data_IF_881451496363
#
_entry.id   IF_881451496363
#
_cell.length_a   1.000
_cell.length_b   1.000
_cell.length_c   1.000
_cell.angle_alpha   90.00
_cell.angle_beta   90.00
_cell.angle_gamma   90.00
#
_symmetry.space_group_name_H-M   'P 1'
#
loop_
_entity.id
_entity.type
_entity.pdbx_description
1 polymer ?
#
# COMPACT_ATOMS: atom_id res chain seq x y z
N UNK A 1 -25.29 -6.18 12.80
CA UNK A 1 -24.35 -6.50 13.92
C UNK A 1 -22.30 -6.91 13.21
N UNK A 2 -22.11 -5.47 13.22
CA UNK A 2 -20.65 -5.72 12.41
C UNK A 2 -19.36 -5.34 13.27
N UNK A 3 -18.89 -4.86 13.83
CA UNK A 3 -17.61 -4.99 14.81
C UNK A 3 -17.63 -5.70 16.30
N UNK A 4 -19.21 -5.74 16.49
CA UNK A 4 -19.52 -6.51 17.79
C UNK A 4 -19.97 -7.83 17.56
N UNK A 5 -19.95 -8.17 16.43
CA UNK A 5 -19.89 -9.48 16.22
C UNK A 5 -19.52 -10.70 16.85
N UNK A 6 -19.97 -11.85 17.15
CA UNK A 6 -19.11 -12.67 18.06
C UNK A 6 -18.09 -13.19 16.87
N UNK A 7 -16.92 -13.29 17.65
CA UNK A 7 -15.64 -13.91 16.82
C UNK A 7 -15.12 -12.86 16.10
N UNK A 8 -15.76 -11.72 15.79
CA UNK A 8 -15.01 -10.04 15.14
C UNK A 8 -13.50 -10.01 16.19
N UNK A 9 -13.82 -9.92 17.06
CA UNK A 9 -12.48 -9.30 18.23
C UNK A 9 -11.07 -10.65 17.79
N UNK A 10 -11.36 -11.73 17.47
CA UNK A 10 -10.32 -12.86 17.09
C UNK A 10 -9.52 -12.46 15.43
N UNK A 11 -10.81 -12.37 15.21
CA UNK A 11 -10.45 -12.62 13.55
C UNK A 11 -9.32 -10.95 13.33
N UNK A 12 -9.99 -10.10 14.22
CA UNK A 12 -9.50 -8.69 14.01
C UNK A 12 -7.88 -8.37 14.61
N UNK A 13 -7.36 -9.48 15.36
CA UNK A 13 -6.37 -10.05 16.39
C UNK A 13 -5.55 -10.75 15.34
N UNK A 14 -6.20 -11.15 14.53
CA UNK A 14 -5.33 -12.18 13.57
C UNK A 14 -4.83 -11.11 12.43
N UNK A 15 -5.88 -10.38 11.72
CA UNK A 15 -5.32 -9.20 11.32
C UNK A 15 -4.68 -8.32 11.63
N UNK A 16 -4.31 -7.80 12.55
CA UNK A 16 -3.67 -7.31 12.93
C UNK A 16 -2.52 -7.97 13.29
N UNK A 17 -1.93 -8.97 13.87
CA UNK A 17 -0.88 -9.49 13.72
C UNK A 17 0.07 -9.34 12.20
N UNK A 18 -1.09 -10.04 11.20
CA UNK A 18 -0.37 -10.21 10.21
C UNK A 18 -0.11 -8.43 9.43
N UNK A 19 -0.64 -7.68 9.67
CA UNK A 19 -0.51 -6.35 9.35
C UNK A 19 1.07 -5.90 10.86
N UNK A 20 1.25 -6.01 11.54
CA UNK A 20 2.76 -6.15 12.21
C UNK A 20 3.72 -6.54 12.14
N UNK A 21 3.55 -7.95 11.67
CA UNK A 21 4.57 -8.72 11.06
C UNK A 21 4.68 -8.24 9.51
N UNK A 22 3.97 -7.63 8.54
CA UNK A 22 4.56 -6.81 7.10
C UNK A 22 5.27 -5.41 7.69
N UNK A 23 4.70 -4.66 8.75
CA UNK A 23 5.72 -3.74 9.28
C UNK A 23 7.44 -4.15 10.26
N UNK A 24 7.17 -5.11 10.73
CA UNK A 24 8.27 -5.59 11.38
C UNK A 24 9.29 -5.90 10.83
N UNK A 25 8.99 -6.44 9.34
CA UNK A 25 9.74 -7.11 8.09
C UNK A 25 10.16 -6.01 6.99
N UNK A 26 9.61 -4.35 7.41
CA UNK A 26 9.61 -3.71 6.57
C UNK A 26 11.08 -3.86 5.23
N UNK A 27 11.54 -3.55 6.01
CA UNK A 27 12.91 -3.76 5.02
C UNK A 27 13.27 -5.12 4.09
N UNK A 28 12.64 -6.09 4.31
CA UNK A 28 12.32 -6.95 3.31
C UNK A 28 11.34 -7.62 2.87
N UNK A 29 10.16 -7.15 3.49
CA UNK A 29 8.78 -7.92 2.95
C UNK A 29 8.34 -6.99 2.15
N UNK A 30 9.01 -6.11 1.28
CA UNK A 30 8.62 -4.85 0.24
C UNK A 30 6.92 -4.09 0.53
N UNK A 31 6.74 -3.81 2.40
CA UNK A 31 5.59 -3.55 2.25
C UNK A 31 5.95 -1.66 2.61
N UNK A 32 4.71 -1.02 1.91
CA UNK A 32 5.12 0.54 1.96
C UNK A 32 4.69 1.07 2.77
N UNK A 33 3.10 0.35 3.09
CA UNK A 33 2.17 0.70 3.80
C UNK A 33 0.70 0.32 3.45
N UNK A 34 -0.18 0.95 4.20
CA UNK A 34 -1.89 0.68 4.35
C UNK A 34 -2.38 1.92 4.53
N UNK A 35 -3.49 2.11 3.98
CA UNK A 35 -4.97 2.83 4.58
C UNK A 35 -5.30 3.09 6.01
N UNK A 36 -6.09 3.81 6.79
CA UNK A 36 -6.17 3.56 7.71
C UNK A 36 -7.39 2.84 7.53
N UNK A 37 -8.58 2.23 8.42
CA UNK A 37 -9.44 1.27 7.95
C UNK A 37 -10.48 2.04 7.36
N UNK A 38 -10.66 1.83 6.02
CA UNK A 38 -11.83 2.55 5.22
C UNK A 38 -13.08 1.00 5.82
N UNK A 39 -14.31 2.23 5.64
CA UNK A 39 -15.66 1.42 5.98
C UNK A 39 -16.84 1.81 4.61
N UNK A 40 -17.31 0.67 4.56
CA UNK A 40 -18.36 0.79 3.12
C UNK A 40 -19.39 1.43 3.86
N UNK A 41 -20.08 2.36 3.68
CA UNK A 41 -21.41 3.48 3.68
C UNK A 41 -22.55 3.10 1.83
N UNK A 42 -22.27 1.81 1.71
CA UNK A 42 -23.45 2.02 0.33
C UNK A 42 -24.99 1.35 0.69
N UNK A 43 -24.79 0.92 2.24
CA UNK A 43 -26.13 0.17 2.96
C UNK A 43 -26.14 0.79 3.87
N UNK A 44 -27.34 0.80 4.99
CA UNK A 44 -27.54 1.26 6.44
C UNK A 44 -27.00 -0.37 6.87
N UNK A 45 -26.88 -1.08 6.75
CA UNK A 45 -26.54 -2.22 7.51
C UNK A 45 -24.51 -2.99 6.77
N UNK A 46 -23.66 -1.97 5.69
CA UNK A 46 -23.05 -2.31 5.36
C UNK A 46 -21.87 -2.14 6.57
N UNK A 47 -21.39 -3.91 7.02
CA UNK A 47 -20.02 -3.85 7.80
C UNK A 47 -18.91 -3.95 7.76
N UNK A 48 -18.57 -3.59 5.86
CA UNK A 48 -17.46 -3.77 5.32
C UNK A 48 -16.25 -2.82 5.74
N UNK A 49 -15.08 -3.74 6.10
CA UNK A 49 -13.74 -2.97 6.77
C UNK A 49 -12.95 -3.42 5.45
N UNK A 50 -12.48 -2.25 4.94
CA UNK A 50 -11.24 -2.60 4.24
C UNK A 50 -9.83 -1.82 4.49
N UNK A 51 -8.91 -2.47 4.03
CA UNK A 51 -8.04 -1.62 4.09
C UNK A 51 -6.92 -1.82 2.82
N UNK A 52 -6.59 -0.86 1.96
CA UNK A 52 -5.65 -0.77 1.27
C UNK A 52 -4.07 -0.75 1.19
N UNK A 53 -3.72 -1.84 0.68
CA UNK A 53 -1.96 -2.19 1.13
C UNK A 53 -1.27 -1.91 0.20
N UNK A 54 0.18 -1.10 0.26
CA UNK A 54 0.70 -1.30 -1.19
C UNK A 54 2.13 -1.39 -1.08
N UNK A 55 2.26 -2.08 -2.02
CA UNK A 55 3.70 -3.06 -2.06
C UNK A 55 4.51 -2.55 -3.26
N UNK A 56 5.98 -2.95 -3.13
CA UNK A 56 6.92 -2.67 -3.90
C UNK A 56 6.79 -3.56 -5.77
N UNK A 57 6.21 -4.36 -5.44
CA UNK A 57 5.81 -5.67 -6.52
C UNK A 57 5.13 -6.63 -6.13
N UNK A 58 4.48 -7.56 -7.39
CA UNK A 58 3.84 -8.29 -6.96
C UNK A 58 4.22 -9.68 -6.29
N UNK A 59 5.26 -9.87 -5.71
CA UNK A 59 6.27 -10.90 -5.46
C UNK A 59 5.92 -10.57 -3.76
N UNK A 60 6.09 -9.71 -3.74
CA UNK A 60 6.13 -9.33 -1.71
C UNK A 60 5.00 -10.01 -1.12
N UNK A 61 3.60 -8.93 -1.84
CA UNK A 61 2.61 -9.83 -0.89
C UNK A 61 1.77 -10.98 -1.62
N UNK A 62 2.51 -11.46 -2.52
CA UNK A 62 2.49 -13.33 -2.25
C UNK A 62 2.99 -14.14 -1.64
N UNK A 63 4.69 -13.15 -1.26
CA UNK A 63 5.45 -13.85 -0.25
C UNK A 63 4.88 -14.17 1.10
N UNK A 64 4.18 -12.63 1.30
CA UNK A 64 3.98 -12.58 2.55
C UNK A 64 2.65 -12.92 2.61
N UNK A 65 1.77 -13.63 1.81
CA UNK A 65 0.58 -14.33 1.80
C UNK A 65 0.63 -16.27 2.13
N UNK A 66 2.33 -16.67 1.90
CA UNK A 66 2.42 -17.72 1.87
C UNK A 66 3.20 -17.80 3.70
N UNK A 67 3.90 -16.24 3.95
CA UNK A 67 4.23 -16.91 5.19
C UNK A 67 3.38 -17.05 6.39
N UNK A 68 3.66 -17.30 7.41
CA UNK A 68 3.15 -17.97 8.86
C UNK A 68 2.24 -17.11 9.60
N UNK A 69 2.30 -15.87 9.62
CA UNK A 69 1.67 -14.72 10.16
C UNK A 69 0.37 -14.83 9.01
N UNK A 70 -0.12 -15.08 8.04
CA UNK A 70 -1.03 -14.97 7.26
C UNK A 70 -1.68 -16.08 7.38
N UNK A 71 -0.51 -17.40 6.84
CA UNK A 71 -1.02 -18.55 6.97
C UNK A 71 -1.78 -19.35 8.47
N UNK A 72 -1.53 -18.76 9.40
CA UNK A 72 -2.01 -18.95 10.93
C UNK A 72 -3.61 -18.16 10.92
N UNK A 73 -3.76 -16.94 10.31
CA UNK A 73 -5.29 -16.45 10.04
C UNK A 73 -5.63 -17.22 8.70
N UNK A 74 -5.42 -17.27 8.15
CA UNK A 74 -6.18 -18.34 6.79
C UNK A 74 -6.79 -19.89 7.11
N UNK A 75 -5.89 -20.04 7.97
CA UNK A 75 -6.27 -21.57 8.23
C UNK A 75 -6.97 -21.90 9.73
N UNK A 76 -6.71 -20.26 10.37
CA UNK A 76 -7.68 -20.00 11.69
C UNK A 76 -9.48 -19.84 10.56
N UNK A 77 -9.42 -19.10 9.49
CA UNK A 77 -10.79 -19.03 9.07
C UNK A 77 -11.45 -19.85 8.31
N UNK A 78 -10.30 -21.17 8.02
CA UNK A 78 -10.91 -21.96 7.30
C UNK A 78 -11.79 -22.86 8.00
N UNK A 79 -11.33 -23.03 9.39
CA UNK A 79 -12.05 -23.92 10.45
C UNK A 79 -13.30 -23.32 10.66
N UNK A 80 -13.99 -22.57 10.20
CA UNK A 80 -15.59 -22.21 9.38
C UNK A 80 -16.02 -22.32 11.07
N UNK A 81 -15.49 -20.92 11.99
CA UNK A 81 -15.88 -21.38 13.42
C UNK A 81 -17.07 -19.91 13.43
N UNK A 82 -17.27 -19.15 12.94
CA UNK A 82 -18.03 -17.90 12.39
C UNK A 82 -18.00 -17.62 10.84
N UNK A 83 -19.70 -18.28 10.80
CA UNK A 83 -20.25 -18.41 9.07
C UNK A 83 -20.47 -17.01 8.91
N UNK A 84 -20.79 -16.04 9.23
CA UNK A 84 -21.27 -14.84 9.22
C UNK A 84 -19.98 -14.18 9.16
N UNK A 85 -18.89 -14.24 9.22
CA UNK A 85 -18.17 -13.09 8.76
C UNK A 85 -17.43 -13.90 7.58
N UNK A 86 -17.28 -12.44 6.24
CA UNK A 86 -16.79 -12.94 5.19
C UNK A 86 -15.76 -12.54 5.21
N UNK A 87 -14.34 -12.83 4.35
CA UNK A 87 -13.25 -12.05 3.67
C UNK A 87 -12.92 -11.86 2.25
N UNK A 88 -12.79 -11.08 1.85
CA UNK A 88 -12.28 -11.13 0.13
C UNK A 88 -11.06 -10.52 0.43
N UNK A 89 -10.34 -10.27 -0.98
CA UNK A 89 -9.04 -9.34 -1.49
C UNK A 89 -9.00 -9.06 -2.53
N UNK A 90 -8.35 -8.16 -3.30
CA UNK A 90 -8.03 -8.42 -4.45
C UNK A 90 -7.34 -7.87 -5.21
N UNK A 91 -5.96 -8.14 -5.77
CA UNK A 91 -4.73 -7.39 -6.17
C UNK A 91 -4.49 -7.36 -7.23
N UNK A 92 -4.36 -6.12 -7.52
CA UNK A 92 -3.81 -5.27 -8.73
C UNK A 92 -2.55 -5.11 -8.88
N UNK A 93 -1.44 -6.02 -9.87
CA UNK A 93 -0.48 -5.61 -9.64
C UNK A 93 -0.55 -4.32 -11.56
N UNK A 94 0.05 -3.03 -11.38
CA UNK A 94 -0.34 -1.95 -12.18
C UNK A 94 1.28 -2.08 -12.81
N UNK A 95 2.00 -1.71 -13.89
CA UNK A 95 3.19 -1.37 -14.82
C UNK A 95 3.39 0.25 -14.69
N UNK A 96 4.46 0.73 -14.46
CA UNK A 96 5.39 1.35 -14.50
C UNK A 96 4.91 2.40 -15.64
N UNK A 97 4.35 3.15 -15.27
CA UNK A 97 3.40 4.60 -16.32
C UNK A 97 2.16 4.28 -16.19
N UNK A 98 1.18 2.97 -16.00
CA UNK A 98 0.21 2.45 -16.14
C UNK A 98 -0.92 3.27 -14.90
N UNK A 99 -0.44 4.24 -13.61
CA UNK A 99 -1.01 5.03 -12.30
C UNK A 99 -0.82 6.15 -12.57
N UNK A 100 -1.67 6.93 -11.92
CA UNK A 100 -1.80 8.32 -11.81
C UNK A 100 -2.07 9.07 -10.31
N UNK A 101 -1.28 9.80 -9.37
CA UNK A 101 -2.66 10.37 -8.75
C UNK A 101 -2.02 12.04 -8.27
N UNK A 102 -3.48 12.16 -8.18
CA UNK A 102 -3.70 13.77 -8.97
C UNK A 102 -4.11 14.23 -6.98
N UNK A 103 -3.57 14.94 -6.12
CA UNK A 103 -3.67 15.58 -4.73
C UNK A 103 -3.44 17.19 -4.88
N UNK A 104 -5.00 17.37 -4.82
CA UNK A 104 -5.81 19.05 -4.75
C UNK A 104 -6.25 19.17 -2.99
N UNK A 105 -5.58 20.54 -2.31
CA UNK A 105 -6.39 20.48 -1.37
C UNK A 105 -7.05 19.28 -0.33
N UNK A 106 -5.87 18.29 -0.14
CA UNK A 106 -6.18 17.07 0.17
C UNK A 106 -5.46 16.10 1.30
N UNK A 107 -5.83 15.73 2.50
CA UNK A 107 -5.00 15.52 2.82
C UNK A 107 -3.95 13.82 2.56
N UNK A 108 -3.10 13.94 3.42
CA UNK A 108 -2.24 12.78 2.26
C UNK A 108 -3.05 11.68 2.66
N UNK A 109 -3.27 10.80 2.03
CA UNK A 109 -3.96 9.45 1.81
C UNK A 109 -3.62 8.52 0.81
N UNK A 110 -3.87 7.08 1.41
CA UNK A 110 -3.50 6.09 0.31
C UNK A 110 -1.46 6.05 0.27
N UNK A 111 -1.22 6.03 -0.94
CA UNK A 111 0.17 5.30 -1.33
C UNK A 111 0.82 6.70 -1.35
N UNK A 112 0.58 8.17 -1.23
CA UNK A 112 0.94 9.39 -0.97
C UNK A 112 1.00 9.70 0.59
N UNK A 113 0.74 8.86 1.76
CA UNK A 113 1.42 8.83 2.84
C UNK A 113 2.03 7.41 3.18
N UNK A 114 2.30 7.33 2.61
CA UNK A 114 3.77 6.16 2.48
C UNK A 114 4.74 6.58 2.73
N UNK A 115 5.77 6.18 3.25
CA UNK A 115 7.25 6.39 3.13
C UNK A 115 7.89 5.32 3.11
N UNK A 116 8.79 5.18 1.58
CA UNK A 116 10.07 4.98 1.59
C UNK A 116 11.52 5.13 1.96
N UNK A 117 12.01 3.84 2.66
CA UNK A 117 13.75 3.60 3.03
C UNK A 117 14.55 4.13 1.43
N UNK A 118 15.40 5.32 1.72
CA UNK A 118 16.40 5.59 0.79
C UNK A 118 17.47 4.83 1.45
N UNK A 119 17.75 3.44 1.03
CA UNK A 119 18.86 2.66 0.62
C UNK A 119 20.00 3.64 0.52
N UNK A 120 20.62 4.05 1.66
CA UNK A 120 22.47 5.44 1.08
C UNK A 120 23.36 4.63 0.20
N UNK A 121 23.51 5.49 -0.67
CA UNK A 121 24.05 5.49 -1.90
C UNK A 121 25.27 5.22 -1.40
N UNK A 122 25.38 3.66 -2.08
CA UNK A 122 27.14 3.47 -2.04
C UNK A 122 28.29 4.12 -2.05
N UNK A 123 27.93 5.08 -2.34
CA UNK A 123 29.32 5.89 -3.02
C UNK A 123 29.31 7.27 -1.19
N UNK A 124 27.92 6.97 -0.40
CA UNK A 124 28.50 7.90 0.91
C UNK A 124 28.74 6.71 1.90
N UNK A 125 30.01 7.00 2.58
CA UNK A 125 30.18 5.91 3.77
C UNK A 125 29.47 6.52 5.07
N UNK A 126 29.34 5.31 5.92
CA UNK A 126 28.40 5.11 6.64
C UNK A 126 28.75 6.38 7.76
N UNK A 127 28.08 7.20 8.20
CA UNK A 127 28.43 7.92 9.32
C UNK A 127 27.62 7.10 10.58
N UNK A 128 28.22 6.60 11.80
CA UNK A 128 27.88 6.46 12.95
C UNK A 128 26.51 6.93 13.37
N UNK A 129 26.02 8.20 12.75
CA UNK A 129 24.59 9.05 13.14
C UNK A 129 23.87 8.74 12.11
N UNK A 130 23.75 7.69 11.21
CA UNK A 130 22.79 7.98 9.96
C UNK A 130 21.58 7.17 10.20
N UNK A 131 20.20 7.88 10.93
CA UNK A 131 19.14 7.82 10.60
C UNK A 131 19.02 7.08 9.77
N UNK A 132 17.60 6.46 9.67
CA UNK A 132 17.25 5.52 8.39
C UNK A 132 16.45 6.82 7.62
N UNK A 133 16.78 7.10 6.10
CA UNK A 133 16.47 8.38 5.91
C UNK A 133 14.88 7.52 5.06
N UNK A 134 13.72 8.23 5.37
CA UNK A 134 12.68 7.96 4.63
C UNK A 134 12.45 9.30 3.74
N UNK A 135 11.78 8.88 2.64
CA UNK A 135 11.40 9.98 2.03
C UNK A 135 9.83 9.12 1.19
N UNK A 136 9.08 10.63 0.98
CA UNK A 136 7.68 10.50 0.34
C UNK A 136 8.21 10.57 -1.07
N UNK A 137 7.02 9.74 -1.84
CA UNK A 137 6.74 9.58 -3.26
C UNK A 137 6.62 10.87 -3.66
N UNK A 138 5.41 11.66 -3.00
CA UNK A 138 5.05 13.09 -3.34
C UNK A 138 5.78 14.01 -3.72
N UNK A 139 5.78 14.49 -5.01
CA UNK A 139 6.56 15.60 -5.70
C UNK A 139 5.64 17.04 -6.09
N UNK A 140 6.40 18.14 -5.39
CA UNK A 140 5.16 19.31 -5.89
C UNK A 140 5.14 19.81 -7.09
N UNK A 141 4.07 19.69 -7.78
CA UNK A 141 3.76 20.26 -9.07
C UNK A 141 3.74 21.86 -8.86
N UNK A 142 5.40 22.07 -9.36
CA UNK A 142 5.50 23.54 -9.50
C UNK A 142 6.99 23.07 -11.06
N UNK A 143 6.29 24.30 -12.24
CA UNK A 143 6.62 24.80 -13.34
C UNK A 143 7.41 23.21 -13.89
N UNK A 144 8.22 22.82 -14.27
CA UNK A 144 8.66 21.77 -15.26
C UNK A 144 7.95 20.49 -14.66
N UNK A 145 7.89 20.52 -13.52
CA UNK A 145 7.65 18.99 -12.80
C UNK A 145 5.94 18.61 -13.18
N UNK A 146 5.47 19.93 -13.51
CA UNK A 146 4.17 19.61 -13.92
C UNK A 146 4.19 19.03 -15.52
N UNK A 147 4.99 19.44 -15.91
CA UNK A 147 5.16 19.53 -17.77
C UNK A 147 5.40 17.95 -18.03
N UNK A 148 6.76 17.21 -16.74
CA UNK A 148 6.95 15.87 -17.66
C UNK A 148 6.23 14.72 -17.26
N UNK A 149 5.24 14.87 -16.46
CA UNK A 149 3.90 13.74 -16.92
C UNK A 149 3.27 13.70 -17.62
N UNK A 150 4.06 13.68 -19.02
CA UNK A 150 3.00 14.36 -20.44
C UNK A 150 2.17 13.22 -20.69
N UNK A 151 1.01 12.72 -20.25
CA UNK A 151 -0.18 11.99 -20.54
C UNK A 151 -1.36 12.01 -20.04
N UNK A 152 -1.27 13.19 -18.86
CA UNK A 152 -2.79 13.17 -17.93
C UNK A 152 -2.90 15.05 -17.75
N UNK A 153 -3.60 15.62 -19.31
CA UNK A 153 -4.57 16.75 -19.38
C UNK A 153 -5.60 17.08 -19.01
N UNK A 154 -5.38 17.09 -17.81
CA UNK A 154 -6.39 18.11 -17.54
C UNK A 154 -6.32 19.10 -15.82
N UNK A 155 -6.36 20.09 -16.17
CA UNK A 155 -6.12 21.17 -15.46
C UNK A 155 -6.17 22.00 -14.19
N UNK A 156 -6.16 21.01 -13.41
CA UNK A 156 -6.31 21.39 -11.78
C UNK A 156 -4.71 21.29 -11.04
N UNK A 157 -4.24 22.53 -10.39
CA UNK A 157 -3.01 22.19 -9.93
C UNK A 157 -2.66 21.12 -8.89
N UNK A 158 -2.05 20.58 -8.82
CA UNK A 158 -1.69 19.91 -7.24
C UNK A 158 -0.81 18.69 -7.31
N UNK A 159 0.15 18.40 -6.00
CA UNK A 159 0.74 17.81 -5.84
C UNK A 159 0.23 16.36 -6.82
N UNK A 160 1.54 15.54 -7.69
CA UNK A 160 1.83 14.45 -8.24
C UNK A 160 2.70 13.62 -7.59
N UNK A 161 2.71 12.39 -7.71
CA UNK A 161 3.12 11.30 -7.92
C UNK A 161 3.92 11.10 -9.38
N UNK A 162 5.75 11.30 -8.97
CA UNK A 162 6.40 11.04 -10.57
C UNK A 162 6.76 9.65 -10.82
N UNK A 163 6.81 9.44 -11.92
CA UNK A 163 7.65 8.08 -12.45
C UNK A 163 9.36 8.30 -12.87
N UNK A 164 10.44 7.66 -12.46
CA UNK A 164 11.02 8.22 -13.67
C UNK A 164 11.17 6.95 -14.80
N UNK A 165 11.00 7.51 -16.47
CA UNK A 165 10.99 6.65 -17.35
C UNK A 165 12.15 5.57 -17.72
N UNK A 166 11.46 4.39 -17.29
CA UNK A 166 11.84 2.97 -18.08
C UNK A 166 11.99 3.48 -19.44
N UNK A 167 13.25 3.29 -20.31
CA UNK A 167 13.02 3.62 -21.62
C UNK A 167 12.71 1.87 -22.23
N UNK A 168 11.31 2.07 -23.15
CA UNK A 168 10.86 0.74 -23.46
C UNK A 168 11.42 0.72 -24.84
N UNK A 169 12.07 -0.94 -24.91
CA UNK A 169 12.55 -1.55 -26.07
C UNK A 169 11.91 -1.62 -27.15
N UNK A 170 12.04 -1.23 -28.45
CA UNK A 170 11.54 -1.08 -29.65
C UNK A 170 10.88 -2.60 -30.16
N UNK A 171 10.96 -3.99 -29.38
CA UNK A 171 10.70 -5.19 -29.44
C UNK A 171 9.51 -5.95 -28.68
N UNK A 172 8.90 -5.16 -28.09
CA UNK A 172 7.56 -5.08 -26.98
C UNK A 172 6.52 -5.31 -27.21
N UNK A 173 6.04 -5.79 -28.94
CA UNK A 173 4.97 -6.08 -29.26
C UNK A 173 4.37 -7.40 -29.66
#
# INVERSE_FOLDING_TARGET
>A
MGRFAPGFSHVSELISDMWRDAITNKATSGYLGKTSTLVGTDDENCNVMIWISYWKSIEHPQRFANGDSHRKGWDSYLRGEHPHLGIMHETYDVPAGNWETICHNFTQFGLGKTEQLINPDPEVKPDSTSKENYTSSLVEAKGASWKSNDKASFGIPGITLGNRPVPLHPDDW
#
